data_IF_052173183083
#
_entry.id   IF_052173183083
#
_cell.length_a   1.000
_cell.length_b   1.000
_cell.length_c   1.000
_cell.angle_alpha   90.00
_cell.angle_beta   90.00
_cell.angle_gamma   90.00
#
_symmetry.space_group_name_H-M   'P 1'
#
loop_
_entity.id
_entity.type
_entity.pdbx_description
1 polymer ?
#
# COMPACT_ATOMS: atom_id res chain seq x y z
N UNK A 1 -9.19 -7.37 21.26
CA UNK A 1 -9.46 -8.28 20.98
C UNK A 1 -8.74 -8.67 19.34
N UNK A 2 -8.36 -10.38 19.09
CA UNK A 2 -7.50 -10.56 18.07
C UNK A 2 -8.60 -10.48 16.65
N UNK A 3 -8.18 -10.23 15.19
CA UNK A 3 -8.73 -10.08 14.45
C UNK A 3 -8.00 -10.57 13.31
N UNK A 4 -8.21 -11.84 12.18
CA UNK A 4 -7.80 -12.12 11.63
C UNK A 4 -8.44 -11.52 10.15
N UNK A 5 -7.73 -11.30 9.13
CA UNK A 5 -7.60 -10.29 7.68
C UNK A 5 -7.30 -10.84 6.59
N UNK A 6 -8.19 -11.43 5.99
CA UNK A 6 -7.20 -12.03 4.64
C UNK A 6 -7.02 -11.29 3.89
N UNK A 7 -6.16 -10.86 2.96
CA UNK A 7 -5.58 -10.31 1.94
C UNK A 7 -5.37 -10.55 0.69
N UNK A 8 -6.96 -9.79 0.03
CA UNK A 8 -7.02 -10.35 -1.29
C UNK A 8 -6.02 -9.73 -2.33
N UNK A 9 -5.57 -10.71 -3.03
CA UNK A 9 -4.62 -10.54 -3.85
C UNK A 9 -5.00 -11.90 -5.40
N UNK A 10 -4.56 -11.19 -6.91
CA UNK A 10 -4.59 -12.04 -7.63
C UNK A 10 -3.07 -13.40 -7.14
N UNK A 11 -3.28 -14.46 -7.92
CA UNK A 11 -2.78 -15.44 -8.28
C UNK A 11 -1.09 -15.08 -8.71
N UNK A 12 -1.15 -14.23 -9.60
CA UNK A 12 -0.06 -13.61 -10.05
C UNK A 12 0.45 -12.77 -9.55
N UNK A 13 -0.08 -11.98 -8.47
CA UNK A 13 0.35 -10.55 -8.29
C UNK A 13 0.70 -11.23 -6.47
N UNK A 14 2.18 -10.10 -6.02
CA UNK A 14 2.99 -10.49 -4.97
C UNK A 14 2.55 -9.15 -3.77
N UNK A 15 2.41 -9.90 -2.61
CA UNK A 15 1.56 -8.80 -2.31
C UNK A 15 3.15 -8.69 -1.18
N UNK A 16 3.42 -7.05 -0.54
CA UNK A 16 4.31 -6.79 0.65
C UNK A 16 3.49 -6.02 1.73
N UNK A 17 3.85 -6.51 3.05
CA UNK A 17 2.85 -5.53 3.98
C UNK A 17 4.25 -5.43 5.15
N UNK A 18 4.39 -3.98 5.23
CA UNK A 18 5.28 -3.32 5.85
C UNK A 18 4.83 -2.39 7.22
N UNK A 19 5.60 -1.56 7.80
CA UNK A 19 5.67 -0.55 8.67
C UNK A 19 6.42 0.44 8.61
N UNK A 20 5.33 1.42 8.12
CA UNK A 20 6.27 3.15 8.04
C UNK A 20 5.87 4.03 9.03
N UNK A 21 6.32 5.68 8.81
CA UNK A 21 5.75 6.46 9.42
C UNK A 21 6.34 7.56 8.38
N UNK A 22 5.19 8.32 8.48
CA UNK A 22 5.54 10.06 7.61
C UNK A 22 5.11 10.06 6.41
N UNK A 23 4.22 10.80 5.81
CA UNK A 23 3.58 11.10 4.31
C UNK A 23 4.06 10.69 3.38
N UNK A 24 5.31 10.98 3.74
CA UNK A 24 6.68 11.26 2.33
C UNK A 24 6.91 9.44 1.98
N UNK A 25 6.45 8.59 3.10
CA UNK A 25 6.54 7.27 2.42
C UNK A 25 6.20 7.11 1.38
N UNK A 26 4.82 7.40 0.78
CA UNK A 26 4.30 6.77 -0.37
C UNK A 26 4.95 7.31 -1.39
N UNK A 27 5.38 8.54 -1.29
CA UNK A 27 6.32 9.15 -2.18
C UNK A 27 7.59 8.31 -2.58
N UNK A 28 8.07 8.00 -1.70
CA UNK A 28 9.62 7.71 -1.07
C UNK A 28 9.41 5.83 -1.69
N UNK A 29 8.21 5.63 -1.60
CA UNK A 29 8.46 3.95 -2.05
C UNK A 29 8.20 3.93 -3.28
N UNK A 30 7.23 5.01 -3.94
CA UNK A 30 6.66 5.16 -5.30
C UNK A 30 8.37 5.13 -6.01
N UNK A 31 8.96 6.08 -5.92
CA UNK A 31 10.63 6.16 -6.20
C UNK A 31 11.57 4.94 -6.58
N UNK A 32 11.41 4.28 -4.78
CA UNK A 32 12.18 3.02 -4.96
C UNK A 32 11.54 2.36 -5.90
N UNK A 33 10.28 1.66 -6.14
CA UNK A 33 9.86 0.52 -6.61
C UNK A 33 10.07 0.75 -8.21
N UNK A 34 9.79 2.47 -8.59
CA UNK A 34 9.46 2.65 -10.14
C UNK A 34 11.32 2.45 -10.37
N UNK A 35 12.42 2.75 -9.80
CA UNK A 35 14.10 2.54 -10.06
C UNK A 35 14.37 1.41 -9.96
N UNK A 36 13.97 0.67 -9.51
CA UNK A 36 14.34 -0.64 -9.15
C UNK A 36 14.01 -1.52 -9.95
N UNK A 37 13.01 -1.60 -10.93
CA UNK A 37 12.37 -2.33 -11.80
C UNK A 37 11.88 -2.12 -13.42
N UNK A 38 12.28 -2.08 -14.47
CA UNK A 38 11.89 -0.98 -15.58
C UNK A 38 10.29 -1.73 -16.03
N UNK A 39 9.28 -0.68 -15.79
CA UNK A 39 8.53 -1.78 -16.63
C UNK A 39 7.24 -2.60 -15.51
N UNK A 40 7.85 -2.51 -14.21
CA UNK A 40 7.20 -3.35 -13.31
C UNK A 40 5.84 -2.23 -12.74
N UNK A 41 4.35 -3.35 -12.68
CA UNK A 41 3.14 -2.55 -12.37
C UNK A 41 2.76 -2.83 -10.93
N UNK A 42 2.87 -1.87 -10.02
CA UNK A 42 2.43 -1.62 -8.80
C UNK A 42 1.34 -0.75 -8.56
N UNK A 43 0.82 -0.89 -7.10
CA UNK A 43 0.77 -0.12 -5.95
C UNK A 43 0.77 -0.09 -5.09
N UNK A 44 0.58 1.16 -4.27
CA UNK A 44 0.81 1.25 -2.74
C UNK A 44 0.09 1.86 -1.55
N UNK A 45 -0.39 1.70 -1.04
CA UNK A 45 -1.64 2.27 -0.07
C UNK A 45 -0.57 2.44 1.60
N UNK A 46 -0.56 3.50 1.98
CA UNK A 46 -0.07 3.82 3.79
C UNK A 46 -1.43 4.14 4.18
N UNK A 47 -1.46 3.38 5.67
CA UNK A 47 -2.69 4.26 6.85
C UNK A 47 -1.79 5.53 7.42
N UNK A 48 -2.29 6.75 7.07
CA UNK A 48 -1.48 7.78 7.98
C UNK A 48 -2.35 7.55 9.32
N UNK A 49 -1.83 7.65 10.37
CA UNK A 49 -1.74 7.37 11.35
C UNK A 49 -2.49 8.46 12.37
N UNK A 50 -2.43 9.56 11.98
CA UNK A 50 -2.14 10.72 12.50
C UNK A 50 -3.10 12.20 11.76
N UNK A 51 -4.21 13.13 12.17
CA UNK A 51 -4.46 13.92 11.60
C UNK A 51 -5.55 13.90 10.77
N UNK A 52 -5.70 14.05 9.40
CA UNK A 52 -6.77 13.21 8.73
C UNK A 52 -7.15 11.99 8.53
N UNK A 53 -6.02 10.96 8.85
CA UNK A 53 -6.03 9.58 8.95
C UNK A 53 -6.87 9.17 7.66
N UNK A 54 -6.09 9.42 6.49
CA UNK A 54 -6.68 9.01 5.16
C UNK A 54 -5.62 7.64 4.99
N UNK A 55 -6.01 6.86 3.78
CA UNK A 55 -5.06 6.48 3.53
C UNK A 55 -4.40 6.54 2.07
N UNK A 56 -3.11 7.02 2.03
CA UNK A 56 -2.53 7.57 0.69
C UNK A 56 -2.19 6.50 0.01
N UNK A 57 -1.58 7.01 -1.30
CA UNK A 57 -1.66 5.59 -2.27
C UNK A 57 -1.18 6.42 -3.80
N UNK A 58 0.07 5.64 -3.83
CA UNK A 58 0.13 6.01 -5.61
C UNK A 58 0.95 4.90 -6.21
N UNK A 59 1.24 4.45 -7.66
CA UNK A 59 1.22 3.95 -8.37
C UNK A 59 1.57 4.10 -9.47
N UNK A 60 1.69 2.97 -10.65
CA UNK A 60 1.54 2.85 -12.17
C UNK A 60 0.69 2.19 -12.54
N UNK A 61 -0.37 1.78 -11.72
CA UNK A 61 -1.55 0.70 -12.36
C UNK A 61 -2.40 1.05 -11.44
N UNK A 62 -4.03 1.67 -11.72
CA UNK A 62 -4.63 1.33 -11.69
C UNK A 62 -6.05 -0.26 -10.80
N UNK A 63 -5.24 -0.73 -11.24
CA UNK A 63 -5.97 -2.14 -10.09
C UNK A 63 -5.19 -2.22 -9.37
N UNK A 64 -3.41 -2.36 -9.12
CA UNK A 64 -3.07 -2.62 -8.03
C UNK A 64 -3.15 -1.50 -7.22
N UNK A 65 -3.40 -0.54 -7.20
CA UNK A 65 -3.57 0.91 -6.99
C UNK A 65 -5.03 0.49 -5.90
N UNK A 66 -5.82 0.39 -6.55
CA UNK A 66 -7.17 -0.44 -5.90
C UNK A 66 -7.30 -0.83 -5.33
N UNK A 67 -6.65 -2.42 -5.15
CA UNK A 67 -6.33 -3.17 -4.84
C UNK A 67 -5.64 -3.01 -3.55
N UNK A 68 -4.52 -2.57 -3.32
CA UNK A 68 -3.71 -1.97 -2.24
C UNK A 68 -4.31 -1.25 -1.50
N UNK A 69 -5.29 -0.39 -1.92
CA UNK A 69 -5.93 0.71 -0.99
C UNK A 69 -7.38 -0.17 0.21
N UNK A 70 -7.74 -0.98 -1.12
CA UNK A 70 -8.68 -2.12 -0.23
C UNK A 70 -8.19 -2.73 0.53
N UNK A 71 -7.15 -3.22 0.63
CA UNK A 71 -6.61 -4.34 1.82
C UNK A 71 -6.25 -3.56 2.36
N UNK A 72 -5.25 -1.76 3.00
CA UNK A 72 -5.37 -1.00 3.69
C UNK A 72 -6.11 -0.56 4.31
N UNK A 73 -7.26 -0.94 4.13
CA UNK A 73 -8.84 -0.28 4.47
C UNK A 73 -9.79 -1.71 4.93
N UNK A 74 -9.31 -2.74 4.81
CA UNK A 74 -9.74 -3.80 5.59
C UNK A 74 -8.44 -4.38 6.83
N UNK A 75 -7.40 -3.70 6.88
CA UNK A 75 -6.34 -3.57 7.65
C UNK A 75 -6.13 -2.84 8.70
N UNK A 76 -6.81 -1.67 8.65
CA UNK A 76 -7.33 -0.64 9.24
C UNK A 76 -5.83 0.32 10.29
N UNK A 77 -4.75 -0.45 10.56
CA UNK A 77 -3.82 -0.87 11.42
C UNK A 77 -2.98 0.77 10.86
N UNK A 78 -3.21 1.80 11.82
CA UNK A 78 -2.45 2.84 11.25
C UNK A 78 -0.56 2.66 10.81
N UNK A 79 0.01 3.59 10.33
CA UNK A 79 1.04 3.45 9.91
C UNK A 79 1.90 1.95 9.06
N UNK A 80 0.66 1.14 8.68
CA UNK A 80 1.09 -0.22 7.27
C UNK A 80 0.62 0.67 6.23
#
# INVERSE_FOLDING_TARGET
>A
MIVEVEIEKPDDVNFILGQSHFIKSVEDLYEAIATSVPNCKFGIAFCEASGPCLIRYDGNDDEMIKLAVKNAEKIAAGHC
#
